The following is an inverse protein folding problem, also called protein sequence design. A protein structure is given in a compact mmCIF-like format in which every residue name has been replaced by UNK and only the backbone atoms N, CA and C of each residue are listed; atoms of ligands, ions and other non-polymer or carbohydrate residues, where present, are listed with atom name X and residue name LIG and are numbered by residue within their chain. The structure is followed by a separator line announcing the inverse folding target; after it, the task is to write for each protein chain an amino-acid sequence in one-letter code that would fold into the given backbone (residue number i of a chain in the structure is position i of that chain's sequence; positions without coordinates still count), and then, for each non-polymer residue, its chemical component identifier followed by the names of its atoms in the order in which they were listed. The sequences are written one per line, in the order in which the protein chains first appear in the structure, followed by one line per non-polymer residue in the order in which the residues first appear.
data_IF_673987844571
#
_entry.id   IF_673987844571
#
_cell.length_a   1.000
_cell.length_b   1.000
_cell.length_c   1.000
_cell.angle_alpha   90.00
_cell.angle_beta   90.00
_cell.angle_gamma   90.00
#
_symmetry.space_group_name_H-M   'P 1'
#
loop_
_entity.id
_entity.type
_entity.pdbx_description
1 polymer ?
#
# COMPACT_ATOMS: atom_id res chain seq x y z
N UNK A 1 8.57 -5.71 -19.01
CA UNK A 1 7.58 -5.94 -17.91
C UNK A 1 6.59 -4.36 -18.42
N UNK A 2 7.09 -3.12 -17.68
CA UNK A 2 6.81 -2.15 -17.64
C UNK A 2 5.90 -1.50 -18.83
N UNK A 3 6.59 -1.88 -20.37
CA UNK A 3 5.65 -1.70 -21.72
C UNK A 3 4.67 -2.87 -21.96
N UNK A 4 4.59 -4.09 -20.99
CA UNK A 4 3.54 -4.67 -20.69
C UNK A 4 1.72 -4.34 -20.39
N UNK A 5 2.70 -4.08 -18.66
CA UNK A 5 1.72 -2.90 -18.01
C UNK A 5 1.09 -1.57 -18.39
N UNK A 6 2.18 -0.90 -19.60
CA UNK A 6 1.28 0.29 -19.77
C UNK A 6 0.11 -0.30 -20.98
N UNK A 7 0.73 -1.49 -21.87
CA UNK A 7 -0.43 -1.83 -22.45
C UNK A 7 -1.52 -2.51 -22.16
N UNK A 8 -1.67 -3.29 -21.32
CA UNK A 8 -2.44 -3.89 -20.49
C UNK A 8 -3.57 -2.80 -19.51
N UNK A 9 -3.03 -1.50 -19.30
CA UNK A 9 -3.56 0.06 -18.94
C UNK A 9 -3.89 0.66 -19.99
N UNK A 10 -3.58 0.68 -21.48
CA UNK A 10 -4.43 0.95 -22.50
C UNK A 10 -5.48 0.30 -22.95
N UNK A 11 -5.60 -0.87 -22.88
CA UNK A 11 -6.57 -2.07 -22.71
C UNK A 11 -7.46 -1.75 -21.86
N UNK A 12 -7.16 -1.39 -21.11
CA UNK A 12 -8.56 -1.12 -19.59
C UNK A 12 -9.10 0.49 -20.20
N UNK A 13 -8.31 1.39 -20.14
CA UNK A 13 -8.93 2.66 -20.83
C UNK A 13 -9.78 2.52 -22.01
N UNK A 14 -9.40 1.85 -23.10
CA UNK A 14 -10.65 1.20 -24.11
C UNK A 14 -11.58 0.23 -23.69
N UNK A 15 -11.33 -0.66 -22.88
CA UNK A 15 -12.60 -1.65 -22.81
C UNK A 15 -13.48 -1.15 -21.71
N UNK A 16 -13.04 -0.28 -20.91
CA UNK A 16 -14.08 0.65 -19.97
C UNK A 16 -14.19 2.15 -20.22
N UNK A 17 -14.30 1.85 -21.24
CA UNK A 17 -14.00 3.63 -21.60
C UNK A 17 -13.83 4.60 -20.48
N UNK A 18 -12.23 4.36 -19.91
CA UNK A 18 -12.25 5.50 -18.75
C UNK A 18 -10.54 5.67 -19.14
N UNK A 19 -10.23 6.91 -18.45
CA UNK A 19 -8.90 7.27 -18.33
C UNK A 19 -8.17 6.96 -17.11
N UNK A 20 -7.13 6.58 -17.77
CA UNK A 20 -6.14 6.30 -16.20
C UNK A 20 -5.21 6.85 -16.09
N UNK A 21 -5.30 7.56 -14.42
CA UNK A 21 -4.43 9.08 -14.33
C UNK A 21 -3.39 8.56 -13.97
N UNK A 22 -3.28 7.55 -12.95
CA UNK A 22 -2.28 6.85 -12.03
C UNK A 22 -2.13 5.38 -11.77
N UNK A 23 -0.70 5.08 -12.77
CA UNK A 23 -0.40 3.68 -11.60
C UNK A 23 0.49 3.29 -11.57
N UNK A 24 0.96 2.61 -10.35
CA UNK A 24 2.12 2.14 -9.46
C UNK A 24 1.93 0.36 -9.30
N UNK A 25 3.77 0.27 -8.37
CA UNK A 25 3.32 -1.29 -8.19
C UNK A 25 3.26 -0.67 -6.57
N UNK A 26 2.19 -1.80 -5.83
CA UNK A 26 1.83 -1.81 -4.35
C UNK A 26 2.79 -2.75 -3.88
N UNK A 27 2.91 -3.74 -4.17
CA UNK A 27 4.00 -4.98 -3.68
C UNK A 27 5.13 -5.18 -3.83
N UNK A 28 5.97 -6.16 -2.90
CA UNK A 28 7.10 -6.62 -2.76
C UNK A 28 7.95 -5.80 -3.45
N UNK A 29 7.78 -5.11 -4.99
CA UNK A 29 8.65 -4.74 -5.98
C UNK A 29 8.36 -3.55 -5.54
N UNK A 30 7.44 -2.81 -5.33
CA UNK A 30 6.92 -1.66 -4.58
C UNK A 30 7.88 -1.45 -3.20
N UNK A 31 7.46 -1.76 -2.24
CA UNK A 31 8.43 -2.26 -0.88
C UNK A 31 9.97 -2.37 -1.31
N UNK A 32 10.04 -2.76 -2.40
CA UNK A 32 12.18 -2.97 -2.61
C UNK A 32 12.47 -4.05 -2.08
N UNK A 33 11.83 -5.07 -1.91
CA UNK A 33 12.38 -6.81 -1.92
C UNK A 33 11.95 -7.67 -2.74
N UNK A 34 11.70 -7.29 -3.72
CA UNK A 34 11.20 -8.42 -4.91
C UNK A 34 12.34 -9.32 -5.00
N UNK A 35 11.82 -10.60 -5.56
CA UNK A 35 12.55 -11.57 -5.67
C UNK A 35 12.29 -11.88 -7.72
N UNK A 36 13.20 -12.41 -8.06
CA UNK A 36 12.95 -12.70 -9.63
C UNK A 36 11.69 -13.49 -9.74
N UNK A 37 11.27 -14.19 -9.05
CA UNK A 37 9.79 -14.49 -9.32
C UNK A 37 8.93 -13.57 -8.41
N UNK A 38 8.64 -12.65 -7.75
CA UNK A 38 7.74 -11.62 -7.54
C UNK A 38 6.62 -11.11 -8.81
N UNK A 39 5.49 -11.55 -8.40
CA UNK A 39 4.68 -10.94 -9.09
C UNK A 39 4.32 -9.44 -9.05
N UNK A 40 3.68 -8.93 -10.14
CA UNK A 40 3.63 -7.55 -10.35
C UNK A 40 2.38 -7.01 -10.03
N UNK A 41 1.99 -6.76 -8.84
CA UNK A 41 0.95 -5.88 -7.82
C UNK A 41 0.40 -4.42 -8.65
N UNK A 42 0.20 -4.39 -10.04
CA UNK A 42 0.17 -2.90 -10.36
C UNK A 42 -1.66 -2.46 -9.71
N UNK A 43 -1.27 -1.42 -9.37
CA UNK A 43 -2.56 -0.88 -8.88
C UNK A 43 -3.27 0.68 -9.39
N UNK A 44 -3.68 1.28 -9.88
CA UNK A 44 -4.33 2.42 -10.63
C UNK A 44 -5.02 2.80 -10.13
N UNK A 45 -5.16 4.52 -10.93
CA UNK A 45 -6.40 5.26 -10.27
C UNK A 45 -7.01 5.94 -11.92
N UNK A 46 -7.78 5.87 -11.61
CA UNK A 46 -8.85 6.35 -13.04
C UNK A 46 -10.29 7.05 -13.19
N UNK A 47 -10.53 7.49 -14.03
CA UNK A 47 -11.66 8.50 -14.15
C UNK A 47 -12.37 7.70 -14.76
N UNK A 48 -13.94 8.13 -14.95
CA UNK A 48 -14.75 7.94 -15.94
C UNK A 48 -15.17 9.39 -17.21
N UNK A 49 -16.29 9.17 -17.86
CA UNK A 49 -16.45 10.40 -18.26
C UNK A 49 -18.06 10.81 -17.23
N UNK A 50 -18.11 12.26 -17.30
CA UNK A 50 -19.06 12.69 -16.99
C UNK A 50 -20.48 11.96 -16.33
N UNK A 51 -20.88 11.47 -17.93
CA UNK A 51 -22.39 10.79 -17.89
C UNK A 51 -22.70 9.01 -17.18
N UNK A 52 -21.00 9.04 -16.70
CA UNK A 52 -21.12 7.85 -15.53
C UNK A 52 -21.47 8.11 -14.08
N UNK A 53 -21.14 9.49 -13.76
CA UNK A 53 -21.41 10.07 -12.56
C UNK A 53 -22.70 10.50 -12.29
N UNK A 54 -23.10 10.91 -13.28
CA UNK A 54 -24.57 11.85 -13.60
C UNK A 54 -26.06 10.51 -13.80
N UNK A 55 -25.67 9.39 -12.99
CA UNK A 55 -26.27 8.31 -12.89
C UNK A 55 -27.34 8.34 -11.67
N UNK A 56 -28.19 7.86 -11.15
CA UNK A 56 -29.59 7.44 -10.38
C UNK A 56 -28.94 5.99 -9.68
N UNK A 57 -28.72 5.31 -9.99
CA UNK A 57 -28.17 3.85 -9.17
C UNK A 57 -26.57 4.25 -9.12
N UNK A 58 -25.78 3.70 -7.83
CA UNK A 58 -23.98 3.96 -8.02
C UNK A 58 -23.66 2.58 -8.65
N UNK A 59 -22.41 2.92 -9.57
CA UNK A 59 -21.58 2.36 -10.33
C UNK A 59 -20.47 1.22 -9.73
N UNK A 60 -20.43 0.41 -9.95
CA UNK A 60 -19.01 -0.45 -9.43
C UNK A 60 -17.49 0.38 -9.84
N UNK A 61 -17.22 0.72 -8.83
CA UNK A 61 -15.99 1.67 -8.48
C UNK A 61 -14.53 1.62 -8.96
N UNK A 62 -14.13 -0.14 -8.65
CA UNK A 62 -13.37 -1.32 -8.99
C UNK A 62 -13.24 -1.73 -10.30
N UNK A 63 -12.24 -1.79 -11.22
CA UNK A 63 -11.60 -2.42 -12.16
C UNK A 63 -10.73 -3.43 -11.74
N UNK A 64 -10.89 -4.74 -11.76
CA UNK A 64 -9.91 -5.94 -11.53
C UNK A 64 -9.90 -6.77 -12.59
N UNK A 65 -8.44 -6.90 -13.22
CA UNK A 65 -8.50 -7.52 -14.22
C UNK A 65 -8.47 -9.21 -13.79
N UNK A 66 -8.79 -10.39 -14.45
CA UNK A 66 -8.36 -11.86 -14.39
C UNK A 66 -7.01 -11.74 -14.17
N UNK A 67 -6.41 -12.65 -13.13
CA UNK A 67 -5.09 -12.97 -12.49
C UNK A 67 -4.10 -13.41 -13.63
N UNK A 68 -3.30 -12.91 -14.32
CA UNK A 68 -2.03 -13.51 -14.84
C UNK A 68 -1.32 -13.45 -13.90
N UNK A 69 -0.47 -14.81 -14.42
CA UNK A 69 0.44 -15.63 -13.12
C UNK A 69 1.55 -15.49 -12.61
N UNK A 70 1.75 -14.18 -13.34
CA UNK A 70 2.45 -12.86 -13.30
C UNK A 70 1.98 -11.30 -12.59
N UNK A 71 1.10 -11.03 -13.11
CA UNK A 71 0.53 -9.69 -12.74
C UNK A 71 -0.94 -9.35 -12.50
N UNK A 72 -0.99 -8.76 -11.54
CA UNK A 72 -2.27 -8.83 -10.80
C UNK A 72 -2.66 -7.09 -10.47
N UNK A 73 -3.64 -7.15 -11.53
CA UNK A 73 -4.25 -5.78 -11.88
C UNK A 73 -5.16 -4.78 -11.14
N UNK A 74 -5.59 -4.06 -10.33
CA UNK A 74 -6.46 -3.45 -9.39
C UNK A 74 -6.77 -2.17 -9.88
N UNK A 75 -7.59 -1.47 -9.87
CA UNK A 75 -8.16 0.12 -9.88
C UNK A 75 -9.18 0.46 -9.35
N UNK A 76 -8.99 1.65 -8.35
CA UNK A 76 -9.87 2.41 -8.13
C UNK A 76 -10.00 3.44 -9.13
N UNK A 77 -11.72 3.87 -8.89
CA UNK A 77 -12.50 5.29 -9.64
C UNK A 77 -11.76 6.23 -8.58
N UNK A 78 -12.01 6.97 -9.49
CA UNK A 78 -11.57 8.64 -8.92
C UNK A 78 -12.06 9.05 -7.50
N UNK A 79 -13.61 8.86 -7.27
CA UNK A 79 -14.52 9.57 -6.59
C UNK A 79 -14.21 8.74 -5.24
N UNK A 80 -13.86 7.21 -5.73
CA UNK A 80 -13.20 6.28 -4.57
C UNK A 80 -12.20 6.43 -3.76
N UNK A 81 -11.27 7.01 -4.91
CA UNK A 81 -9.62 7.49 -4.33
C UNK A 81 -9.94 8.30 -3.24
N UNK A 82 -10.58 9.55 -3.66
CA UNK A 82 -10.67 10.97 -3.17
C UNK A 82 -11.47 10.38 -1.62
N UNK A 83 -12.80 9.75 -1.88
CA UNK A 83 -13.17 9.12 -0.88
C UNK A 83 -12.17 8.32 0.53
N UNK A 84 -11.73 7.37 -0.40
CA UNK A 84 -10.27 6.47 0.38
C UNK A 84 -9.17 7.81 1.32
N UNK A 85 -9.18 8.71 0.45
CA UNK A 85 -8.15 9.62 1.06
C UNK A 85 -8.78 10.38 1.69
N UNK A 86 -10.05 11.21 2.01
CA UNK A 86 -11.52 11.92 3.16
C UNK A 86 -10.90 10.56 4.05
N UNK A 87 -11.36 9.31 3.92
CA UNK A 87 -10.89 8.25 4.76
C UNK A 87 -9.44 8.12 5.96
N UNK A 88 -8.94 8.73 5.39
CA UNK A 88 -7.40 8.97 5.95
C UNK A 88 -7.12 6.81 5.92
N UNK A 89 -7.56 6.31 4.48
CA UNK A 89 -6.87 5.27 4.17
C UNK A 89 -5.33 5.18 3.93
N UNK A 90 -4.83 4.74 4.11
CA UNK A 90 -3.16 4.15 3.89
C UNK A 90 -2.97 3.49 3.10
N UNK A 91 -3.42 2.65 2.38
CA UNK A 91 -3.57 2.03 1.25
C UNK A 91 -3.22 3.14 0.08
N UNK A 92 -4.41 4.15 -0.24
CA UNK A 92 -4.14 4.56 -0.66
C UNK A 92 -3.20 5.45 -0.77
N UNK A 93 -2.46 6.07 0.21
CA UNK A 93 -1.59 7.02 0.62
C UNK A 93 0.28 6.31 0.11
N UNK A 94 -0.20 4.78 0.53
CA UNK A 94 0.88 3.82 0.25
C UNK A 94 0.88 4.11 -1.62
N UNK A 95 0.46 3.97 -2.37
CA UNK A 95 -0.01 3.70 -3.36
C UNK A 95 0.77 4.73 -4.20
N UNK A 96 0.41 6.33 -3.64
CA UNK A 96 0.56 7.47 -4.20
C UNK A 96 2.67 7.86 -3.66
N UNK A 97 2.96 7.12 -2.83
CA UNK A 97 4.18 6.75 -2.09
C UNK A 97 4.84 5.88 -3.05
N UNK A 98 4.80 5.47 -4.00
CA UNK A 98 5.83 4.35 -4.50
C UNK A 98 6.45 4.92 -5.34
N UNK A 99 8.02 4.12 -5.12
CA UNK A 99 8.94 4.34 -5.93
C UNK A 99 8.96 3.67 -7.36
N UNK A 100 7.97 2.60 -7.47
CA UNK A 100 7.70 2.56 -9.17
C UNK A 100 6.36 2.85 -9.68
N UNK A 101 6.64 3.90 -10.25
CA UNK A 101 5.46 4.59 -11.27
C UNK A 101 5.44 4.19 -12.75
N UNK A 102 4.05 3.53 -12.97
CA UNK A 102 4.56 2.73 -15.07
C UNK A 102 3.55 4.08 -15.20
N UNK A 103 2.44 4.99 -15.05
CA UNK A 103 2.00 5.74 -15.63
C UNK A 103 1.30 7.10 -14.74
N UNK A 104 1.31 8.73 -14.92
CA UNK A 104 1.15 9.26 -13.96
C UNK A 104 0.74 10.57 -14.95
N UNK A 105 -0.96 11.32 -14.59
CA UNK A 105 -0.91 12.13 -15.03
C UNK A 105 -0.92 13.37 -14.04
N UNK A 106 0.80 13.96 -14.22
CA UNK A 106 1.96 14.49 -13.21
C UNK A 106 0.72 15.62 -12.57
N UNK A 107 0.16 16.27 -13.87
CA UNK A 107 -1.17 17.67 -12.71
C UNK A 107 -2.29 16.99 -12.19
N UNK A 108 -2.73 15.98 -12.10
CA UNK A 108 -4.08 15.74 -11.35
C UNK A 108 -3.34 14.74 -10.34
N UNK A 109 -2.40 14.12 -10.30
CA UNK A 109 -1.77 13.51 -9.24
C UNK A 109 -0.50 14.30 -8.92
N UNK A 110 -0.02 15.37 -8.50
CA UNK A 110 0.62 16.35 -7.74
C UNK A 110 -0.20 16.75 -7.42
N UNK A 111 -1.44 17.29 -7.69
CA UNK A 111 -2.47 17.99 -6.90
C UNK A 111 -3.57 17.32 -6.14
N UNK A 112 -3.57 15.92 -6.23
CA UNK A 112 -3.87 15.01 -5.15
C UNK A 112 -2.76 14.84 -4.19
N UNK A 113 -1.59 14.93 -4.64
CA UNK A 113 -0.69 14.22 -3.38
C UNK A 113 -0.23 15.31 -2.62
N UNK A 114 -0.85 16.65 -2.97
CA UNK A 114 -0.41 17.77 -2.22
C UNK A 114 -1.80 17.96 -0.81
N UNK A 115 -2.73 16.90 -1.38
CA UNK A 115 -4.05 17.37 0.03
C UNK A 115 -3.42 16.11 0.88
N UNK A 116 -2.59 15.21 0.63
CA UNK A 116 -2.35 13.80 1.54
C UNK A 116 -1.83 14.54 2.56
N UNK A 117 -1.39 15.38 3.35
CA UNK A 117 -1.04 15.73 4.66
C UNK A 117 -1.77 16.33 5.26
N UNK A 118 -3.02 16.94 4.99
CA UNK A 118 -4.24 16.86 4.97
C UNK A 118 -5.13 16.16 5.70
N UNK A 119 -5.37 15.35 4.97
CA UNK A 119 -6.33 14.22 5.10
C UNK A 119 -5.63 12.70 6.11
N UNK A 120 -4.40 12.84 6.35
CA UNK A 120 -3.69 11.76 6.92
C UNK A 120 -4.03 11.82 8.49
N UNK A 121 -4.53 10.98 8.84
CA UNK A 121 -4.85 10.13 10.50
C UNK A 121 -3.69 9.25 10.82
N UNK A 122 -2.96 9.64 11.83
CA UNK A 122 -2.31 8.81 12.47
C UNK A 122 -2.84 8.20 13.47
N UNK A 123 -3.68 7.88 13.98
CA UNK A 123 -4.68 7.30 14.43
C UNK A 123 -5.20 6.03 13.88
N UNK A 124 -6.08 6.25 12.17
CA UNK A 124 -6.06 5.43 11.36
C UNK A 124 -5.45 4.81 10.57
N UNK A 125 -4.44 5.81 10.58
CA UNK A 125 -3.34 5.04 9.94
C UNK A 125 -2.70 3.48 10.64
N UNK A 126 -2.39 3.65 11.98
CA UNK A 126 -2.21 3.01 13.11
C UNK A 126 -2.73 1.51 13.75
N UNK A 127 -4.18 1.93 13.31
CA UNK A 127 -4.61 0.60 13.30
C UNK A 127 -5.20 -0.14 12.27
N UNK A 128 -5.24 0.55 11.12
CA UNK A 128 -4.92 0.01 9.50
C UNK A 128 -3.91 -0.94 9.52
N UNK A 129 -2.49 -0.91 9.75
CA UNK A 129 -1.46 -1.22 10.10
C UNK A 129 -0.94 -2.33 11.38
N UNK A 130 -1.93 -2.20 12.39
CA UNK A 130 -2.09 -3.23 13.26
C UNK A 130 -3.02 -3.92 13.09
N UNK A 131 -4.30 -4.30 12.70
CA UNK A 131 -5.25 -5.14 11.94
C UNK A 131 -4.70 -5.84 11.19
N UNK A 132 -3.70 -5.17 10.29
CA UNK A 132 -3.24 -6.19 9.00
C UNK A 132 -1.97 -6.82 9.22
N UNK A 133 -1.05 -6.08 10.66
CA UNK A 133 0.09 -7.50 11.14
C UNK A 133 -0.76 -8.64 11.52
N UNK A 134 -1.67 -8.05 12.61
CA UNK A 134 -2.26 -9.66 13.39
C UNK A 134 -3.29 -10.13 12.32
N UNK A 135 -3.40 -9.75 11.17
CA UNK A 135 -4.21 -10.71 10.27
C UNK A 135 -3.04 -11.12 9.61
N UNK A 136 -2.11 -11.13 9.29
CA UNK A 136 -0.93 -11.78 8.60
C UNK A 136 -0.33 -12.86 9.41
N UNK A 137 -0.07 -12.38 10.97
CA UNK A 137 0.25 -13.31 11.58
C UNK A 137 -0.50 -14.57 11.95
N UNK A 138 -1.75 -14.23 12.24
CA UNK A 138 -2.49 -15.28 12.70
C UNK A 138 -2.38 -16.85 11.41
N UNK A 139 -2.70 -15.87 9.61
CA UNK A 139 -2.76 -16.50 8.97
C UNK A 139 -1.36 -17.35 8.50
N UNK A 140 -0.01 -16.84 8.76
CA UNK A 140 0.77 -17.46 7.92
C UNK A 140 2.12 -17.95 9.08
N UNK A 141 2.08 -17.68 9.80
CA UNK A 141 3.16 -17.41 10.94
C UNK A 141 3.41 -18.68 12.18
N UNK A 142 2.26 -19.04 12.50
CA UNK A 142 1.86 -20.24 13.34
C UNK A 142 2.68 -21.24 13.03
N UNK A 143 3.19 -22.08 12.34
CA UNK A 143 4.06 -23.05 12.40
C UNK A 143 5.19 -23.15 12.56
N UNK A 144 5.98 -24.51 12.81
CA UNK A 144 7.04 -24.29 12.88
C UNK A 144 8.26 -24.51 11.74
N UNK A 145 7.48 -24.39 10.64
CA UNK A 145 7.79 -24.28 9.30
C UNK A 145 6.37 -23.25 8.83
N UNK A 146 7.41 -22.12 8.06
CA UNK A 146 6.98 -21.13 7.66
C UNK A 146 7.11 -20.16 6.44
N UNK A 147 6.22 -19.87 5.18
CA UNK A 147 6.91 -18.82 4.10
C UNK A 147 7.53 -17.92 4.60
N UNK A 148 8.96 -17.80 4.04
CA UNK A 148 9.54 -16.30 4.88
C UNK A 148 9.61 -15.44 4.59
N UNK A 149 8.91 -15.38 2.89
CA UNK A 149 8.38 -13.72 2.61
C UNK A 149 7.31 -13.17 3.70
N UNK A 150 6.70 -14.15 4.12
CA UNK A 150 5.53 -13.90 5.23
C UNK A 150 5.44 -13.22 6.57
N UNK A 151 7.29 -13.25 6.88
CA UNK A 151 7.55 -12.49 7.33
C UNK A 151 7.16 -10.98 7.48
N UNK A 152 7.78 -10.29 6.18
CA UNK A 152 7.39 -8.88 5.74
C UNK A 152 6.36 -8.28 5.38
N UNK A 153 5.05 -9.32 5.36
CA UNK A 153 3.65 -9.26 5.96
C UNK A 153 3.02 -8.76 7.17
N UNK A 154 4.03 -9.12 7.79
CA UNK A 154 3.74 -9.15 9.23
C UNK A 154 4.86 -7.74 9.49
N UNK A 155 6.17 -7.94 9.82
CA UNK A 155 6.84 -6.93 9.62
C UNK A 155 6.50 -5.42 9.70
N UNK A 156 6.43 -5.50 8.08
CA UNK A 156 6.16 -4.28 7.49
C UNK A 156 5.53 -3.15 8.33
N UNK A 157 3.79 -3.94 8.54
CA UNK A 157 2.71 -3.29 9.26
C UNK A 157 3.20 -3.17 10.83
N UNK A 158 3.96 -3.97 11.48
CA UNK A 158 4.28 -3.83 12.34
C UNK A 158 5.40 -2.20 12.84
N UNK A 159 6.42 -2.15 11.81
CA UNK A 159 7.18 -0.84 12.08
C UNK A 159 6.49 0.37 11.64
N UNK A 160 5.60 -0.06 10.84
CA UNK A 160 4.46 1.04 10.13
C UNK A 160 4.26 1.82 11.31
N UNK A 161 3.57 1.07 12.33
CA UNK A 161 2.88 0.99 13.51
C UNK A 161 3.69 1.61 14.96
N UNK A 162 4.94 1.50 14.44
CA UNK A 162 6.04 2.49 15.39
C UNK A 162 6.57 3.66 14.83
N UNK A 163 6.18 3.66 13.39
CA UNK A 163 6.65 4.76 12.68
C UNK A 163 5.55 5.83 12.94
N UNK A 164 4.67 5.62 13.03
CA UNK A 164 3.11 6.55 13.39
C UNK A 164 3.27 6.85 14.43
N UNK A 165 3.00 5.83 15.77
CA UNK A 165 3.39 6.15 17.13
C UNK A 165 4.57 6.83 17.58
N UNK A 166 6.10 7.11 16.58
CA UNK A 166 6.91 8.46 16.78
C UNK A 166 6.74 9.47 16.48
N UNK A 167 5.46 9.67 15.28
CA UNK A 167 5.02 11.17 15.02
C UNK A 167 5.84 11.14 13.74
N UNK A 168 6.09 10.17 13.19
CA UNK A 168 6.88 10.49 11.24
C UNK A 168 5.90 10.53 10.55
N UNK A 169 4.76 11.03 10.75
CA UNK A 169 3.49 11.22 9.68
C UNK A 169 3.52 9.98 8.81
N UNK A 170 3.08 9.77 7.62
CA UNK A 170 2.87 8.38 6.46
C UNK A 170 4.06 7.62 6.52
N UNK A 171 4.09 6.33 6.92
CA UNK A 171 5.20 5.47 6.92
C UNK A 171 5.32 5.24 5.61
N UNK A 172 6.56 5.58 4.83
CA UNK A 172 7.33 5.39 3.42
C UNK A 172 6.73 3.99 3.31
N UNK A 173 6.63 3.93 1.82
CA UNK A 173 6.50 2.53 1.09
C UNK A 173 7.69 1.90 1.09
N UNK A 174 8.66 2.14 0.79
CA UNK A 174 10.07 0.88 0.55
C UNK A 174 10.30 1.10 1.85
N UNK A 175 10.74 -0.38 2.40
CA UNK A 175 10.77 -1.02 3.73
C UNK A 175 11.99 -0.82 4.65
N UNK A 176 13.33 -0.46 3.23
CA UNK A 176 14.53 0.18 3.49
C UNK A 176 14.57 1.67 4.88
N UNK A 177 14.05 2.31 4.19
CA UNK A 177 13.63 3.34 3.99
C UNK A 177 12.72 3.28 5.98
N UNK A 178 11.69 2.40 5.61
CA UNK A 178 10.76 2.51 6.96
C UNK A 178 12.09 1.42 8.20
N UNK A 179 13.15 0.84 7.95
CA UNK A 179 13.84 -0.16 8.15
C UNK A 179 14.72 1.03 9.17
N UNK A 180 15.36 1.69 8.39
CA UNK A 180 16.28 2.84 8.51
C UNK A 180 15.70 3.57 9.65
N UNK A 181 14.62 3.93 9.40
CA UNK A 181 13.95 4.95 10.10
C UNK A 181 13.55 3.94 11.76
N UNK A 182 13.76 3.29 11.89
CA UNK A 182 13.15 2.37 13.08
C UNK A 182 14.24 1.67 14.01
N UNK A 183 14.07 2.12 14.95
CA UNK A 183 14.92 1.38 16.37
C UNK A 183 14.43 0.13 16.86
N UNK A 184 15.65 -0.39 16.21
CA UNK A 184 15.64 -1.97 16.23
C UNK A 184 17.04 -2.30 16.79
N UNK A 185 16.88 -3.11 18.00
CA UNK A 185 18.21 -3.75 18.28
C UNK A 185 19.44 -4.68 17.37
N UNK A 186 20.27 -4.51 17.89
CA UNK A 186 21.48 -5.25 16.80
C UNK A 186 21.20 -6.48 16.19
N UNK A 187 21.10 -7.48 16.49
CA UNK A 187 20.80 -8.74 16.53
C UNK A 187 19.82 -8.71 15.76
N UNK A 188 18.19 -8.14 15.89
CA UNK A 188 17.23 -8.37 15.54
C UNK A 188 17.31 -7.55 14.10
N UNK A 189 17.75 -6.42 14.08
CA UNK A 189 18.26 -5.69 12.59
C UNK A 189 19.23 -6.92 11.31
N UNK A 190 20.10 -7.30 12.01
CA UNK A 190 20.80 -8.30 11.53
C UNK A 190 20.18 -9.88 10.92
N UNK A 191 19.38 -10.19 11.44
CA UNK A 191 18.64 -11.16 11.35
C UNK A 191 17.26 -10.10 9.95
N UNK A 192 16.33 -9.57 10.22
CA UNK A 192 16.47 -8.86 9.40
C UNK A 192 16.85 -8.74 8.29
N UNK A 193 17.78 -8.29 8.28
CA UNK A 193 18.83 -8.19 6.67
C UNK A 193 19.09 -9.28 6.21
N UNK A 194 19.42 -10.41 6.81
CA UNK A 194 19.62 -11.75 6.69
C UNK A 194 18.26 -11.86 5.83
N UNK A 195 17.24 -11.98 6.15
CA UNK A 195 16.23 -12.71 5.99
C UNK A 195 15.73 -12.11 4.34
N UNK A 196 15.94 -10.77 4.28
CA UNK A 196 16.13 -9.70 2.99
C UNK A 196 16.67 -9.87 2.04
N UNK A 197 18.10 -10.29 2.47
CA UNK A 197 19.32 -10.64 1.36
C UNK A 197 18.67 -12.28 0.89
N UNK A 198 18.06 -13.26 2.03
CA UNK A 198 17.95 -14.33 1.24
C UNK A 198 16.60 -14.20 0.60
N UNK A 199 15.59 -13.54 0.91
CA UNK A 199 14.42 -13.32 -0.16
C UNK A 199 14.51 -12.82 -1.40
N UNK A 200 15.94 -11.80 -1.51
CA UNK A 200 16.08 -11.20 -2.30
C UNK A 200 16.57 -12.21 -3.39
N UNK A 201 17.48 -13.58 -3.39
CA UNK A 201 18.48 -14.07 -3.86
C UNK A 201 17.31 -15.61 -3.95
N UNK A 202 16.87 -15.86 -3.09
CA UNK A 202 15.67 -17.00 -3.11
C UNK A 202 14.69 -16.85 -3.89
N UNK A 203 13.28 -18.48 -4.37
CA UNK A 203 11.92 -17.59 -4.81
C UNK A 203 11.19 -17.68 -3.94
N UNK A 204 9.96 -17.05 -4.18
CA UNK A 204 8.81 -16.56 -3.56
C UNK A 204 8.22 -17.74 -2.63
N UNK A 205 8.45 -19.36 -2.82
CA UNK A 205 7.96 -20.26 -2.29
C UNK A 205 9.24 -20.89 -1.17
N UNK A 206 9.75 -19.89 -1.03
CA UNK A 206 10.99 -20.79 0.38
C UNK A 206 10.21 -20.52 1.58
N UNK A 207 10.33 -22.09 2.29
CA UNK A 207 9.50 -22.29 2.99
C UNK A 207 11.49 -22.28 4.65
N UNK A 208 10.77 -21.78 5.82
CA UNK A 208 12.12 -22.27 6.32
C UNK A 208 11.61 -22.42 8.16
N UNK A 209 12.41 -22.76 9.26
CA UNK A 209 12.28 -22.86 10.50
C UNK A 209 11.49 -21.49 10.67
N UNK A 210 10.76 -21.21 11.69
CA UNK A 210 10.29 -20.10 12.56
C UNK A 210 11.45 -19.61 13.03
N UNK A 211 12.03 -18.12 13.05
CA UNK A 211 13.05 -17.57 13.57
C UNK A 211 12.88 -16.81 14.80
N UNK A 212 13.28 -17.77 15.98
CA UNK A 212 12.82 -17.38 16.89
C UNK A 212 13.19 -16.16 17.76
N UNK A 213 13.74 -15.21 17.18
CA UNK A 213 13.58 -13.88 17.29
C UNK A 213 12.89 -12.97 16.94
N UNK A 214 12.89 -12.75 15.55
CA UNK A 214 11.51 -12.25 14.56
C UNK A 214 10.39 -12.98 15.19
N UNK A 215 10.32 -14.04 15.70
CA UNK A 215 8.84 -14.29 16.31
C UNK A 215 8.74 -13.60 17.67
N UNK A 216 9.53 -13.71 18.50
CA UNK A 216 9.18 -13.13 20.14
C UNK A 216 9.45 -11.70 19.52
N UNK A 217 9.67 -10.66 18.64
CA UNK A 217 9.80 -9.38 18.64
C UNK A 217 8.02 -9.03 18.08
N UNK A 218 7.99 -9.93 16.91
CA UNK A 218 6.41 -9.92 16.45
C UNK A 218 5.59 -10.30 17.11
N UNK A 219 5.54 -10.69 18.24
CA UNK A 219 4.71 -11.10 19.75
C UNK A 219 4.31 -10.09 20.70
N UNK A 220 5.75 -9.51 20.83
CA UNK A 220 5.73 -8.64 22.24
C UNK A 220 5.69 -6.73 21.17
N UNK A 221 5.40 -7.45 20.02
CA UNK A 221 4.58 -5.64 19.15
C UNK A 221 3.33 -5.82 19.37
N UNK A 222 2.73 -7.16 18.63
CA UNK A 222 1.61 -7.36 18.81
C UNK A 222 1.18 -6.73 20.13
N UNK A 223 1.38 -7.19 21.22
CA UNK A 223 0.68 -7.52 22.97
C UNK A 223 1.20 -6.12 22.92
N UNK A 224 2.28 -4.79 22.68
CA UNK A 224 2.31 -4.21 23.04
C UNK A 224 1.15 -2.73 22.35
N UNK A 225 0.99 -3.79 20.95
CA UNK A 225 -0.13 -2.57 19.71
C UNK A 225 -2.09 -3.31 20.10
N UNK A 226 -1.88 -3.59 21.31
CA UNK A 226 -3.44 -3.87 22.07
C UNK A 226 -4.01 -2.37 22.44
N UNK A 227 -3.15 -1.85 23.04
CA UNK A 227 -3.67 -0.70 23.57
C UNK A 227 -2.53 0.72 22.76
N UNK A 228 -3.32 1.61 22.20
CA UNK A 228 -2.15 2.73 21.23
C UNK A 228 -2.11 3.55 22.44
N UNK A 229 -1.15 4.30 22.18
CA UNK A 229 -0.62 5.93 22.03
C UNK A 229 -2.16 6.76 22.18
N UNK A 230 -2.08 7.78 22.89
CA UNK A 230 -3.10 9.08 22.27
C UNK A 230 -2.31 9.59 20.95
N UNK A 231 -3.23 8.98 19.73
CA UNK A 231 -2.82 9.48 18.45
C UNK A 231 -4.60 10.77 18.02
N UNK A 232 -3.90 11.68 17.46
CA UNK A 232 -4.89 12.24 16.65
C UNK A 232 -5.52 11.43 15.47
N UNK A 233 -7.11 11.98 15.31
CA UNK A 233 -7.36 11.79 14.06
C UNK A 233 -7.14 12.69 13.04
N UNK A 234 -6.63 13.69 13.43
CA UNK A 234 -6.23 14.95 12.37
C UNK A 234 -6.95 14.54 10.45
N UNK A 235 -7.98 15.03 10.78
CA UNK A 235 -8.38 15.21 9.13
C UNK A 235 -8.82 16.82 8.90
N UNK A 236 -8.12 17.42 8.72
CA UNK A 236 -7.92 19.26 8.65
C UNK A 236 -8.04 19.62 7.06
N UNK A 237 -8.60 18.56 6.00
CA UNK A 237 -8.57 18.61 4.55
C UNK A 237 -10.35 19.55 4.61
N UNK A 238 -10.02 20.56 3.32
CA UNK A 238 -10.88 20.85 3.03
C UNK A 238 -12.12 20.00 2.05
N UNK A 239 -13.39 19.70 2.36
CA UNK A 239 -13.63 19.04 1.51
C UNK A 239 -14.26 19.49 0.23
N UNK A 240 -14.45 20.95 0.22
CA UNK A 240 -14.58 21.26 -1.08
C UNK A 240 -13.26 21.46 -2.34
N UNK A 241 -12.12 21.24 -1.68
CA UNK A 241 -10.96 21.31 -2.71
C UNK A 241 -10.80 19.51 -3.19
N UNK A 242 -11.22 18.34 -2.77
CA UNK A 242 -11.70 17.26 -3.06
C UNK A 242 -12.56 17.16 -4.38
N UNK A 243 -13.66 17.91 -3.99
CA UNK A 243 -15.05 18.24 -5.04
C UNK A 243 -14.47 18.98 -5.96
N UNK A 244 -13.42 19.99 -5.78
CA UNK A 244 -12.94 20.87 -7.15
C UNK A 244 -12.21 19.82 -7.94
N UNK A 245 -11.24 18.32 -7.31
CA UNK A 245 -10.49 18.21 -7.77
C UNK A 245 -11.36 17.06 -8.79
N UNK A 246 -12.19 16.65 -8.38
CA UNK A 246 -13.34 15.75 -8.68
C UNK A 246 -13.73 16.45 -9.88
N UNK A 247 -14.44 17.46 -9.88
CA UNK A 247 -14.97 18.48 -11.15
C UNK A 247 -14.00 18.39 -12.28
N UNK A 248 -12.78 19.28 -11.94
CA UNK A 248 -11.59 19.39 -12.88
C UNK A 248 -11.14 18.31 -13.88
N UNK A 249 -10.93 17.16 -12.49
CA UNK A 249 -10.20 15.68 -13.22
C UNK A 249 -11.52 15.22 -14.31
N UNK A 250 -12.76 15.30 -14.04
CA UNK A 250 -13.93 14.18 -14.68
C UNK A 250 -14.27 15.61 -15.96
N UNK A 251 -14.12 17.10 -16.09
CA UNK A 251 -14.42 17.86 -16.81
C UNK A 251 -13.49 17.71 -17.73
N UNK A 252 -12.47 17.21 -17.81
CA UNK A 252 -11.39 17.13 -18.76
C UNK A 252 -11.14 15.87 -19.81
#
# INVERSE_FOLDING_TARGET
MRERVVRQLREVEHRFGVRVLYACESGSRGWGFASPDSDYDVRFLYVHPPQWYLRVDAQRDVIELPIDDELDVCGWEWRKALGLLKGANPTLIEWLDSPVVYLEDKATVSTLKSQVPRWFSPLRARWHYYSMARKNFRGYLQGDSVRLKKYFYVLRPLLAVRWVEAGKGAPPMRFAELLAGSELEGALRQEIDELLERKQRAGEAEYGPRRPLLHGFILAELARGEIPPTLPDSREGDINALDRLLYETVMQ
#
